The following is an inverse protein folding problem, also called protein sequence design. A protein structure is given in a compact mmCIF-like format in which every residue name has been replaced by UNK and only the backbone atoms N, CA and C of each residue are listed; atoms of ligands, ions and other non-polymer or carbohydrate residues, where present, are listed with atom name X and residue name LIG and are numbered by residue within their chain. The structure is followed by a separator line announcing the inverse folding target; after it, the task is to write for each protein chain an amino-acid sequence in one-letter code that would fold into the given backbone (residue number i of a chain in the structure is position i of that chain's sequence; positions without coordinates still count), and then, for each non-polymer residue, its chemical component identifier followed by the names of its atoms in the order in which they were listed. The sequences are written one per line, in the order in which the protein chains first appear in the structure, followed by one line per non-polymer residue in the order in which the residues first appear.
data_IF_941460033392
#
_entry.id   IF_941460033392
#
_cell.length_a   1.000
_cell.length_b   1.000
_cell.length_c   1.000
_cell.angle_alpha   90.00
_cell.angle_beta   90.00
_cell.angle_gamma   90.00
#
_symmetry.space_group_name_H-M   'P 1'
#
loop_
_entity.id
_entity.type
_entity.pdbx_description
1 polymer ?
#
# COMPACT_ATOMS: atom_id res chain seq x y z
N UNK A 1 11.00 10.43 -37.18
CA UNK A 1 11.60 10.09 -36.44
C UNK A 1 10.76 12.08 -35.29
N UNK A 2 10.63 11.94 -34.06
CA UNK A 2 10.67 12.82 -33.37
C UNK A 2 10.15 12.01 -31.47
N UNK A 3 10.98 11.89 -30.75
CA UNK A 3 10.93 11.55 -29.33
C UNK A 3 10.12 12.70 -28.62
N UNK A 4 8.91 12.85 -28.28
CA UNK A 4 8.90 13.96 -27.20
C UNK A 4 9.80 13.36 -25.31
N UNK A 5 10.61 13.59 -25.45
CA UNK A 5 11.54 13.50 -23.63
C UNK A 5 10.07 14.58 -22.86
N UNK A 6 9.54 13.85 -22.23
CA UNK A 6 8.88 14.39 -21.21
C UNK A 6 10.17 15.11 -19.93
N UNK A 7 10.47 15.91 -20.19
CA UNK A 7 11.34 16.49 -18.83
C UNK A 7 10.93 16.42 -17.82
N UNK A 8 10.38 15.83 -16.61
CA UNK A 8 9.85 15.52 -15.55
C UNK A 8 10.89 16.92 -14.63
N UNK A 9 10.67 17.98 -14.82
CA UNK A 9 11.03 18.56 -13.47
C UNK A 9 11.42 18.30 -12.23
N UNK A 10 12.40 18.07 -11.49
CA UNK A 10 12.73 17.74 -10.51
C UNK A 10 12.04 18.89 -9.01
N UNK A 11 10.86 19.52 -8.50
CA UNK A 11 10.85 20.10 -7.42
C UNK A 11 11.38 19.80 -6.72
N UNK A 12 12.76 20.09 -6.21
CA UNK A 12 13.60 19.90 -4.82
C UNK A 12 12.36 20.90 -4.23
N UNK A 13 11.68 19.85 -2.75
CA UNK A 13 11.10 20.57 -1.16
C UNK A 13 9.95 20.25 -1.40
N UNK A 14 9.16 19.30 -2.32
CA UNK A 14 7.83 18.24 -1.71
C UNK A 14 8.61 17.03 -1.01
N UNK A 15 7.92 16.73 0.09
CA UNK A 15 7.71 15.44 1.07
C UNK A 15 7.94 14.62 0.26
N UNK A 16 8.99 13.90 -0.01
CA UNK A 16 8.77 12.51 -0.96
C UNK A 16 8.20 10.97 -0.49
N UNK A 17 7.74 11.44 0.90
CA UNK A 17 6.65 10.70 1.43
C UNK A 17 5.59 10.69 1.40
N UNK A 18 4.86 11.87 0.86
CA UNK A 18 3.32 11.92 0.58
C UNK A 18 3.34 11.23 -0.81
N UNK A 19 2.13 10.40 -0.74
CA UNK A 19 1.15 9.86 -1.95
C UNK A 19 1.24 11.54 -2.67
N UNK A 20 1.13 10.92 -4.17
CA UNK A 20 0.37 11.08 -4.86
C UNK A 20 -1.34 11.26 -5.37
N UNK A 21 -1.82 12.04 -5.60
CA UNK A 21 -3.58 11.82 -6.25
C UNK A 21 -3.28 11.93 -7.39
N UNK A 22 -3.72 11.11 -8.46
CA UNK A 22 -3.82 11.12 -10.02
C UNK A 22 -4.99 10.67 -10.35
N UNK A 23 -5.56 11.20 -11.71
CA UNK A 23 -6.16 10.11 -13.06
C UNK A 23 -5.70 9.39 -13.34
N UNK A 24 -6.33 8.16 -13.51
CA UNK A 24 -5.47 7.23 -14.33
C UNK A 24 -6.02 7.46 -16.36
N UNK A 25 -5.43 7.05 -17.23
CA UNK A 25 -5.90 6.91 -18.52
C UNK A 25 -7.03 6.35 -18.60
N UNK A 26 -7.77 5.71 -17.85
CA UNK A 26 -9.35 5.17 -17.80
C UNK A 26 -10.35 6.00 -17.16
N UNK A 27 -9.51 7.53 -16.52
CA UNK A 27 -10.36 7.99 -15.68
C UNK A 27 -11.03 7.50 -14.60
N UNK A 28 -9.99 6.66 -13.83
CA UNK A 28 -10.59 6.80 -12.19
C UNK A 28 -9.28 7.14 -11.49
N UNK A 29 -9.63 7.42 -10.20
CA UNK A 29 -8.77 7.83 -9.18
C UNK A 29 -7.75 7.02 -8.51
N UNK A 30 -6.52 6.93 -8.83
CA UNK A 30 -5.72 6.80 -8.27
C UNK A 30 -4.74 7.68 -6.98
N UNK A 31 -4.26 6.57 -6.04
CA UNK A 31 -2.88 7.08 -5.13
C UNK A 31 -1.71 6.63 -5.64
N UNK A 32 -0.67 7.24 -5.47
CA UNK A 32 1.16 6.45 -5.51
C UNK A 32 1.61 7.12 -4.95
N UNK A 33 2.84 5.80 -4.16
CA UNK A 33 3.75 6.49 -3.19
C UNK A 33 5.28 5.63 -4.02
N UNK A 34 6.19 6.30 -3.73
CA UNK A 34 7.27 6.07 -3.96
C UNK A 34 8.24 5.82 -2.84
N UNK A 35 9.21 4.46 -2.46
CA UNK A 35 10.29 5.10 -1.12
C UNK A 35 11.48 4.62 -1.83
N UNK A 36 12.47 5.22 -1.86
CA UNK A 36 13.98 4.69 -1.26
C UNK A 36 14.34 3.90 -0.70
N UNK A 37 14.53 2.46 -0.39
CA UNK A 37 14.32 2.12 1.11
C UNK A 37 16.38 1.16 0.75
N UNK A 38 16.47 1.23 1.66
CA UNK A 38 18.38 0.65 1.76
C UNK A 38 18.47 -1.09 1.85
N UNK A 39 17.42 -1.52 2.08
CA UNK A 39 17.07 -2.69 1.91
C UNK A 39 16.93 -3.32 0.49
N UNK A 40 17.72 -4.71 0.51
CA UNK A 40 17.61 -5.51 -1.15
C UNK A 40 15.84 -5.65 -1.21
N UNK A 41 15.40 -5.77 -2.25
CA UNK A 41 14.29 -6.46 -3.27
C UNK A 41 13.00 -7.72 -2.19
N UNK A 42 13.67 -8.61 -1.79
CA UNK A 42 13.84 -9.88 -1.18
C UNK A 42 13.33 -9.72 0.15
N UNK A 43 14.06 -8.53 0.93
CA UNK A 43 13.57 -7.98 2.26
C UNK A 43 12.18 -7.28 2.31
N UNK A 44 12.48 -6.30 1.25
CA UNK A 44 10.95 -5.59 1.07
C UNK A 44 9.92 -6.33 0.76
N UNK A 45 10.13 -7.56 -0.17
CA UNK A 45 8.89 -8.34 -0.32
C UNK A 45 8.24 -8.99 0.68
N UNK A 46 9.00 -9.23 1.63
CA UNK A 46 8.75 -9.99 3.11
C UNK A 46 8.04 -8.86 3.69
N UNK A 47 8.10 -7.81 3.88
CA UNK A 47 7.62 -6.65 4.86
C UNK A 47 5.82 -6.64 4.00
N UNK A 48 6.04 -7.19 2.72
CA UNK A 48 4.70 -6.57 2.34
C UNK A 48 3.98 -8.08 2.30
N UNK A 49 4.28 -8.80 2.44
CA UNK A 49 3.70 -10.14 2.31
C UNK A 49 3.09 -11.42 3.17
N UNK A 50 4.67 -11.14 4.15
CA UNK A 50 4.40 -12.24 5.43
C UNK A 50 3.45 -11.73 6.20
N UNK A 51 2.91 -12.61 6.60
CA UNK A 51 1.29 -12.08 7.64
C UNK A 51 1.62 -11.71 8.72
N UNK A 52 2.69 -11.95 9.44
CA UNK A 52 3.14 -11.24 10.60
C UNK A 52 3.52 -9.94 10.76
N UNK A 53 4.02 -9.97 9.78
CA UNK A 53 4.44 -8.34 9.17
C UNK A 53 3.56 -7.52 8.99
N UNK A 54 2.40 -8.11 7.70
CA UNK A 54 1.38 -7.45 7.43
C UNK A 54 0.05 -6.85 8.60
N UNK A 55 0.45 -8.06 9.80
CA UNK A 55 -0.48 -7.52 10.98
C UNK A 55 -0.64 -6.55 11.51
N UNK A 56 0.78 -5.74 11.37
CA UNK A 56 1.04 -4.38 12.11
C UNK A 56 0.88 -3.58 11.50
N UNK A 57 0.40 -3.44 10.05
CA UNK A 57 0.56 -2.24 9.56
C UNK A 57 -0.84 -2.37 8.16
N UNK A 58 -1.03 -3.69 8.00
CA UNK A 58 -2.29 -3.43 6.57
C UNK A 58 -3.53 -3.29 7.03
N UNK A 59 -4.34 -2.83 6.82
CA UNK A 59 -5.65 -2.70 7.25
C UNK A 59 -6.84 -3.53 6.81
N UNK A 60 -6.16 -4.71 6.88
CA UNK A 60 -7.39 -6.04 6.62
C UNK A 60 -6.39 -7.23 6.86
N UNK A 61 -6.97 -8.42 7.42
CA UNK A 61 -6.22 -9.86 7.37
C UNK A 61 -6.51 -10.51 6.17
N UNK A 62 -5.33 -11.35 5.67
CA UNK A 62 -5.38 -11.29 4.14
C UNK A 62 -4.32 -12.62 4.15
N UNK A 63 -4.62 -13.66 3.67
CA UNK A 63 -3.42 -14.62 2.91
C UNK A 63 -3.08 -14.72 1.61
N UNK A 64 -1.71 -13.91 1.03
CA UNK A 64 -1.37 -13.74 -0.22
C UNK A 64 -0.62 -14.63 -0.58
N UNK A 65 -0.37 -15.64 0.41
CA UNK A 65 0.43 -16.78 -0.38
C UNK A 65 -0.16 -17.45 -0.84
N UNK A 66 -1.12 -17.64 -2.28
CA UNK A 66 -1.88 -18.32 -2.99
C UNK A 66 -1.70 -18.02 -4.66
N UNK A 67 -2.06 -19.41 -5.32
CA UNK A 67 -1.52 -19.15 -6.73
C UNK A 67 -2.43 -17.96 -7.49
N UNK A 68 -1.96 -17.16 -8.53
CA UNK A 68 -2.12 -16.52 -9.27
C UNK A 68 -3.85 -16.73 -9.68
N UNK A 69 -4.98 -15.63 -9.93
CA UNK A 69 -6.25 -15.84 -10.02
C UNK A 69 -6.97 -16.55 -8.63
N UNK A 70 -6.19 -16.99 -7.19
CA UNK A 70 -7.09 -17.38 -6.42
C UNK A 70 -7.85 -15.84 -6.03
N UNK A 71 -9.23 -16.32 -5.62
CA UNK A 71 -10.33 -15.58 -4.53
C UNK A 71 -9.21 -15.39 -3.04
N UNK A 72 -9.51 -13.94 -2.52
CA UNK A 72 -8.65 -13.72 -1.54
C UNK A 72 -10.26 -12.90 -0.50
N UNK A 73 -9.70 -12.62 0.95
CA UNK A 73 -10.88 -12.61 1.53
C UNK A 73 -10.02 -12.02 2.95
N UNK A 74 -10.80 -10.61 2.31
CA UNK A 74 -9.72 -9.45 3.50
C UNK A 74 -10.99 -9.38 4.47
N UNK A 75 -9.97 -10.00 5.97
CA UNK A 75 -10.99 -9.38 7.08
C UNK A 75 -11.08 -8.45 8.16
N UNK A 76 -11.76 -7.83 8.23
CA UNK A 76 -11.55 -6.97 9.43
C UNK A 76 -10.58 -7.53 10.77
N UNK A 77 -9.82 -6.28 10.80
CA UNK A 77 -8.66 -6.64 11.68
C UNK A 77 -8.93 -6.74 13.12
N UNK A 78 -8.52 -7.16 14.31
CA UNK A 78 -9.24 -7.23 15.72
C UNK A 78 -9.00 -5.86 15.99
N UNK A 79 -8.12 -5.32 15.80
CA UNK A 79 -7.82 -3.62 16.35
C UNK A 79 -9.23 -2.67 15.63
N UNK A 80 -9.68 -2.84 14.74
CA UNK A 80 -10.79 -2.25 14.04
C UNK A 80 -12.26 -3.09 14.57
N UNK A 81 -12.65 -4.25 15.17
CA UNK A 81 -13.30 -4.70 15.64
C UNK A 81 -13.19 -4.27 17.02
N UNK A 82 -12.19 -3.85 17.90
CA UNK A 82 -12.40 -2.96 19.03
C UNK A 82 -12.63 -1.57 18.66
N UNK A 83 -12.22 -1.09 17.99
CA UNK A 83 -11.99 0.68 17.75
C UNK A 83 -14.01 0.99 17.47
N UNK A 84 -13.82 0.06 16.12
CA UNK A 84 -15.27 0.43 15.65
C UNK A 84 -16.47 -0.82 15.79
N UNK A 85 -16.23 -1.28 16.36
CA UNK A 85 -17.51 -2.02 17.02
C UNK A 85 -17.72 -2.84 15.32
N UNK A 86 -17.10 -3.04 14.04
CA UNK A 86 -16.86 -4.02 13.53
C UNK A 86 -16.88 -5.40 13.49
N UNK A 87 -17.98 -6.18 13.36
CA UNK A 87 -18.21 -7.82 13.40
C UNK A 87 -17.19 -8.36 12.34
N UNK A 88 -16.70 -9.43 12.63
CA UNK A 88 -16.42 -10.33 11.30
C UNK A 88 -17.55 -11.11 10.91
N UNK A 89 -17.81 -11.33 9.58
CA UNK A 89 -18.93 -12.08 8.92
C UNK A 89 -18.60 -13.46 8.89
N UNK A 90 -18.98 -14.66 9.65
CA UNK A 90 -18.86 -15.61 9.05
C UNK A 90 -19.08 -16.50 8.43
N UNK A 91 -20.13 -15.99 7.71
CA UNK A 91 -20.80 -16.23 6.14
C UNK A 91 -19.58 -15.53 4.93
N UNK A 92 -18.37 -14.91 5.44
CA UNK A 92 -17.84 -13.98 4.59
C UNK A 92 -17.23 -14.38 2.97
N UNK A 93 -17.79 -14.26 1.96
CA UNK A 93 -17.61 -14.28 0.66
C UNK A 93 -16.00 -13.05 0.27
N UNK A 94 -15.91 -14.04 -0.63
CA UNK A 94 -14.59 -13.51 -1.43
C UNK A 94 -14.60 -11.81 -1.82
N UNK A 95 -13.55 -11.36 -0.59
CA UNK A 95 -13.83 -9.77 -1.11
C UNK A 95 -12.37 -9.34 -2.41
N UNK A 96 -12.09 -9.93 -3.05
CA UNK A 96 -10.81 -9.56 -3.84
C UNK A 96 -10.20 -11.09 -4.44
N UNK A 97 -8.75 -10.48 -5.40
CA UNK A 97 -8.45 -11.57 -6.19
C UNK A 97 -7.06 -11.46 -6.20
N UNK A 98 -6.42 -12.55 -6.08
CA UNK A 98 -4.68 -12.06 -6.87
C UNK A 98 -4.91 -12.22 -8.02
N UNK A 99 -4.24 -10.61 -8.56
CA UNK A 99 -4.29 -10.74 -9.94
C UNK A 99 -2.53 -11.30 -10.44
N UNK A 100 -1.41 -11.10 -9.62
CA UNK A 100 -0.34 -10.91 -9.99
C UNK A 100 0.71 -11.25 -9.34
N UNK A 101 1.84 -12.35 -8.84
CA UNK A 101 2.38 -12.82 -8.22
C UNK A 101 3.91 -13.21 -8.62
N UNK A 102 4.83 -12.00 -8.63
CA UNK A 102 6.36 -11.90 -9.45
C UNK A 102 7.41 -11.67 -8.11
N UNK A 103 7.24 -12.84 -7.07
CA UNK A 103 8.68 -12.19 -6.39
C UNK A 103 9.77 -12.05 -6.55
N UNK A 104 10.79 -11.64 -6.38
CA UNK A 104 10.36 -10.20 -5.35
C UNK A 104 10.08 -8.43 -6.06
N UNK A 105 9.09 -9.01 -7.07
CA UNK A 105 9.38 -7.92 -8.03
C UNK A 105 7.81 -7.48 -8.46
N UNK A 106 6.96 -7.50 -8.39
CA UNK A 106 5.48 -7.70 -8.67
C UNK A 106 4.42 -8.03 -7.49
N UNK A 107 3.51 -7.47 -6.92
CA UNK A 107 2.51 -8.05 -6.78
C UNK A 107 0.95 -7.44 -7.08
N UNK A 108 -0.07 -8.15 -7.21
CA UNK A 108 -1.14 -7.06 -7.87
C UNK A 108 -2.09 -7.40 -7.30
N UNK A 109 -3.58 -7.31 -6.78
CA UNK A 109 -4.50 -7.93 -5.99
C UNK A 109 -5.33 -6.66 -6.27
N UNK A 110 -7.05 -7.29 -6.37
CA UNK A 110 -8.10 -6.73 -5.92
C UNK A 110 -8.47 -6.73 -4.82
N UNK A 111 -9.15 -5.85 -4.05
CA UNK A 111 -9.58 -5.85 -2.85
C UNK A 111 -10.96 -4.73 -3.30
N UNK A 112 -12.34 -5.19 -2.99
CA UNK A 112 -13.38 -4.76 -2.94
C UNK A 112 -13.56 -3.48 -4.07
N UNK A 113 -13.29 -4.01 -4.85
CA UNK A 113 -13.39 -2.82 -6.34
C UNK A 113 -12.01 -2.30 -6.43
N UNK A 114 -11.09 -2.40 -5.52
CA UNK A 114 -10.12 -1.45 -5.96
C UNK A 114 -8.95 -2.50 -6.50
N UNK A 115 -7.52 -1.83 -7.10
CA UNK A 115 -6.60 -2.48 -7.40
C UNK A 115 -5.48 -1.84 -6.72
N UNK A 116 -4.78 -2.72 -6.02
CA UNK A 116 -3.22 -2.59 -5.49
C UNK A 116 -2.22 -3.31 -6.24
N UNK A 117 -1.59 -2.34 -6.17
CA UNK A 117 -0.17 -2.80 -7.11
C UNK A 117 1.20 -2.38 -6.38
N UNK A 118 2.14 -3.45 -5.84
CA UNK A 118 3.46 -3.35 -5.25
C UNK A 118 4.25 -3.64 -6.44
N UNK A 119 5.18 -2.52 -6.64
CA UNK A 119 6.23 -2.75 -7.50
C UNK A 119 7.71 -2.61 -6.65
N UNK A 120 8.49 -3.42 -7.23
CA UNK A 120 9.90 -3.25 -6.12
C UNK A 120 11.06 -3.55 -7.44
N UNK A 121 12.25 -2.99 -7.61
CA UNK A 121 13.17 -2.61 -8.38
C UNK A 121 14.37 -2.69 -7.73
N UNK A 122 15.57 -3.17 -8.01
CA UNK A 122 16.77 -3.26 -7.01
C UNK A 122 16.97 -1.66 -7.39
N UNK A 123 18.42 -1.17 -6.66
CA UNK A 123 19.05 0.26 -6.82
C UNK A 123 20.43 -0.03 -6.33
N UNK A 124 21.15 0.68 -6.74
CA UNK A 124 22.52 0.68 -6.26
C UNK A 124 22.62 0.44 -4.50
N UNK A 125 21.69 1.45 -3.69
CA UNK A 125 21.30 1.41 -2.36
C UNK A 125 21.38 0.54 -1.57
N UNK A 126 19.91 -0.40 -2.19
CA UNK A 126 18.66 -0.91 -1.96
C UNK A 126 17.62 -1.19 -2.87
N UNK A 127 16.55 -0.29 -2.55
CA UNK A 127 15.11 -0.94 -3.63
C UNK A 127 14.49 0.24 -3.57
N UNK A 128 13.96 0.35 -5.32
CA UNK A 128 12.80 1.68 -5.03
C UNK A 128 11.24 0.64 -4.92
N UNK A 129 10.57 0.98 -4.13
CA UNK A 129 9.25 0.69 -3.84
C UNK A 129 8.54 1.19 -4.14
N UNK A 130 7.36 1.46 -5.24
CA UNK A 130 6.04 2.20 -6.20
C UNK A 130 4.82 1.13 -5.41
N UNK A 131 3.92 1.77 -4.66
CA UNK A 131 2.92 0.99 -4.38
C UNK A 131 1.95 2.35 -5.14
N UNK A 132 0.43 1.86 -5.74
CA UNK A 132 -0.57 2.24 -6.47
C UNK A 132 -2.02 1.60 -6.01
N UNK A 133 -2.99 2.57 -5.17
CA UNK A 133 -4.27 2.21 -5.31
C UNK A 133 -5.04 2.87 -5.93
N UNK A 134 -5.85 2.11 -7.09
CA UNK A 134 -6.67 2.71 -7.78
C UNK A 134 -7.77 2.28 -6.95
N UNK A 135 -8.35 3.15 -7.13
CA UNK A 135 -9.77 3.26 -6.03
C UNK A 135 -11.03 3.41 -6.58
N UNK A 136 -11.73 2.61 -5.75
CA UNK A 136 -13.42 2.32 -6.58
C UNK A 136 -14.03 3.63 -6.49
N UNK A 137 -13.88 4.52 -5.52
CA UNK A 137 -14.71 5.78 -4.64
C UNK A 137 -13.55 6.79 -4.74
N UNK A 138 -13.85 7.76 -5.86
CA UNK A 138 -12.46 8.74 -5.25
C UNK A 138 -12.59 10.00 -4.35
N UNK A 139 -13.97 9.93 -3.80
CA UNK A 139 -13.90 10.56 -2.46
C UNK A 139 -12.86 10.02 -1.14
N UNK A 140 -12.63 8.62 -1.06
CA UNK A 140 -11.77 8.09 -0.45
C UNK A 140 -10.54 8.58 -0.39
N UNK A 141 -10.06 9.33 -1.71
CA UNK A 141 -8.81 9.12 -2.53
C UNK A 141 -7.55 10.00 -1.29
N UNK A 142 -7.95 10.74 -0.01
CA UNK A 142 -7.38 11.42 1.11
C UNK A 142 -7.49 11.03 2.13
N UNK A 143 -8.66 10.13 2.72
CA UNK A 143 -8.26 9.20 3.77
C UNK A 143 -7.30 7.96 3.46
N UNK A 144 -7.68 7.33 2.38
CA UNK A 144 -6.37 6.16 1.78
C UNK A 144 -5.44 6.76 1.95
N UNK A 145 -5.10 7.83 1.21
CA UNK A 145 -3.59 8.55 1.21
C UNK A 145 -2.87 8.40 1.99
N UNK A 146 -3.65 8.92 3.25
CA UNK A 146 -3.47 9.18 4.97
C UNK A 146 -3.02 7.67 5.55
N UNK A 147 -4.01 6.96 5.48
CA UNK A 147 -3.98 5.01 5.65
C UNK A 147 -2.88 4.51 5.74
N UNK A 148 -2.80 4.45 4.15
CA UNK A 148 -1.58 4.29 3.39
C UNK A 148 -0.12 4.89 4.19
N UNK A 149 0.02 5.99 4.12
CA UNK A 149 0.94 6.84 4.33
C UNK A 149 1.90 6.06 5.54
N UNK A 150 0.61 6.48 6.49
CA UNK A 150 0.98 5.69 8.08
C UNK A 150 1.30 4.42 7.73
N UNK A 151 1.08 3.64 7.18
CA UNK A 151 1.34 2.20 6.68
C UNK A 151 2.69 1.78 6.06
N UNK A 152 2.83 2.63 4.77
CA UNK A 152 4.32 2.46 5.19
C UNK A 152 5.67 3.18 5.95
N UNK A 153 5.27 4.03 6.69
CA UNK A 153 5.79 4.22 8.12
C UNK A 153 6.14 3.23 8.75
N UNK A 154 4.98 2.13 8.77
CA UNK A 154 5.51 0.89 9.86
C UNK A 154 6.18 0.13 8.98
N UNK A 155 5.71 -0.07 7.79
CA UNK A 155 7.18 -1.13 7.21
C UNK A 155 8.22 -0.40 7.02
N UNK A 156 8.55 0.66 6.58
CA UNK A 156 9.54 0.84 7.01
C UNK A 156 10.69 1.08 8.39
N UNK A 157 10.10 1.05 9.25
CA UNK A 157 9.70 1.22 11.09
C UNK A 157 10.68 -0.59 11.12
N UNK A 158 9.71 -1.54 10.51
CA UNK A 158 10.25 -3.04 10.59
C UNK A 158 11.41 -3.50 10.39
N UNK A 159 11.24 -2.54 8.36
CA UNK A 159 12.66 -2.93 8.03
C UNK A 159 14.06 -2.54 8.65
N UNK A 160 13.95 -0.93 9.26
CA UNK A 160 14.84 -0.29 10.19
C UNK A 160 15.11 -1.12 11.32
N UNK A 161 14.08 -2.13 11.85
CA UNK A 161 14.25 -3.04 13.05
C UNK A 161 13.91 -2.51 14.74
N UNK A 162 13.39 -1.16 14.28
CA UNK A 162 12.70 0.15 14.99
C UNK A 162 11.48 -0.74 15.65
N UNK A 163 11.20 -0.37 16.77
CA UNK A 163 10.13 -0.32 17.57
C UNK A 163 9.33 0.76 16.96
N UNK A 164 7.68 0.27 16.45
CA UNK A 164 6.39 1.07 16.63
C UNK A 164 5.74 1.51 17.37
N UNK A 165 6.17 2.87 18.27
CA UNK A 165 5.45 3.52 19.46
C UNK A 165 4.35 3.98 19.16
N UNK A 166 4.33 4.66 17.98
CA UNK A 166 2.40 4.94 17.78
C UNK A 166 1.89 4.40 17.13
N UNK A 167 0.14 4.62 17.35
CA UNK A 167 -0.62 3.88 16.51
C UNK A 167 -0.53 4.47 15.43
N UNK A 168 -0.74 3.64 14.32
CA UNK A 168 -1.16 3.94 13.01
C UNK A 168 -2.64 4.19 12.54
N UNK A 169 -3.28 4.00 13.36
CA UNK A 169 -4.97 4.95 12.78
C UNK A 169 -4.49 6.10 13.34
N UNK A 170 -4.10 6.63 15.05
CA UNK A 170 -3.95 7.81 15.16
C UNK A 170 -2.81 8.88 14.10
N UNK A 171 -1.88 8.24 13.84
CA UNK A 171 -0.88 8.40 12.53
C UNK A 171 -1.44 8.86 11.12
N UNK A 172 -2.44 7.78 10.82
CA UNK A 172 -3.65 8.29 9.70
C UNK A 172 -4.38 9.35 9.36
N UNK A 173 -4.43 9.75 10.83
CA UNK A 173 -5.84 11.23 11.50
C UNK A 173 -5.16 12.22 11.42
N UNK A 174 -3.73 12.13 12.09
CA UNK A 174 -2.80 13.56 11.84
C UNK A 174 -2.51 13.68 10.24
N UNK A 175 -2.02 12.59 9.47
CA UNK A 175 -1.58 12.62 8.34
C UNK A 175 -2.64 13.02 7.14
N UNK A 176 -4.11 12.49 7.55
CA UNK A 176 -5.25 13.10 6.79
C UNK A 176 -5.05 14.68 6.68
N UNK A 177 -4.86 15.57 7.43
CA UNK A 177 -4.94 16.83 7.46
C UNK A 177 -3.75 17.64 6.19
N UNK A 178 -3.17 16.72 5.84
CA UNK A 178 -1.63 16.86 4.72
C UNK A 178 -2.27 16.74 3.29
N UNK A 179 -3.53 15.77 3.92
CA UNK A 179 -3.84 15.67 2.41
C UNK A 179 -5.43 16.77 1.56
N UNK A 180 -5.36 17.37 2.57
CA UNK A 180 -6.60 18.84 2.72
C UNK A 180 -6.54 19.97 1.09
#
# INVERSE_FOLDING_TARGET
MWALIFSVGYIAGMDSRRGTVFTTGDGRTAIRFERLLRYPPEQVWQAITDPGRLSAWFPAVVDLDRPVGSELYFAVTAEQQRRYGMADDPDRKPNGRLLRSEPPTVLEYEWAGEILTWEISPTPAGSRLVFTNVLSDPEAARPAAAGWEAGLEVVEAQLDGAPVTWDPLARAEELAAAYE
#
